data_IF_312672219152
#
_entry.id   IF_312672219152
#
_cell.length_a   1.000
_cell.length_b   1.000
_cell.length_c   1.000
_cell.angle_alpha   90.00
_cell.angle_beta   90.00
_cell.angle_gamma   90.00
#
_symmetry.space_group_name_H-M   'P 1'
#
loop_
_entity.id
_entity.type
_entity.pdbx_description
1 polymer ?
#
# COMPACT_ATOMS: atom_id res chain seq x y z
N UNK A 1 -13.80 2.43 -11.68
CA UNK A 1 -12.43 1.87 -11.79
C UNK A 1 -11.17 2.47 -13.03
N UNK A 2 -12.54 3.10 -14.38
CA UNK A 2 -12.35 3.25 -15.58
C UNK A 2 -11.36 4.26 -15.78
N UNK A 3 -11.13 5.38 -14.56
CA UNK A 3 -10.43 6.72 -14.54
C UNK A 3 -8.66 6.17 -14.71
N UNK A 4 -9.05 5.37 -12.86
CA UNK A 4 -7.81 4.56 -12.51
C UNK A 4 -7.04 3.69 -13.23
N UNK A 5 -7.77 2.71 -13.96
CA UNK A 5 -7.32 1.49 -15.44
C UNK A 5 -6.84 2.42 -16.59
N UNK A 6 -7.48 3.74 -16.97
CA UNK A 6 -7.45 4.12 -18.69
C UNK A 6 -6.04 4.79 -18.33
N UNK A 7 -5.71 5.44 -17.10
CA UNK A 7 -4.53 6.52 -16.62
C UNK A 7 -3.42 5.60 -16.60
N UNK A 8 -2.94 5.44 -17.87
CA UNK A 8 -1.62 4.73 -18.04
C UNK A 8 -0.07 5.47 -17.54
N UNK A 9 -0.60 7.12 -17.25
CA UNK A 9 0.25 8.26 -17.47
C UNK A 9 0.87 8.53 -15.85
N UNK A 10 -0.45 7.75 -14.97
CA UNK A 10 0.24 8.05 -13.50
C UNK A 10 0.29 7.11 -12.86
N UNK A 11 1.40 6.84 -11.84
CA UNK A 11 2.02 6.21 -10.43
C UNK A 11 0.66 5.82 -10.01
N UNK A 12 -0.04 4.42 -9.60
CA UNK A 12 -0.65 4.42 -9.01
C UNK A 12 0.15 3.50 -7.37
N UNK A 13 -0.05 4.53 -6.38
CA UNK A 13 1.03 3.50 -5.49
C UNK A 13 -0.28 3.32 -4.27
N UNK A 14 -0.59 2.45 -3.34
CA UNK A 14 -1.36 2.02 -2.88
C UNK A 14 -0.57 1.76 -1.19
N UNK A 15 -1.06 2.83 -0.15
CA UNK A 15 -0.50 2.48 1.19
C UNK A 15 -1.42 1.86 1.97
N UNK A 16 -0.55 0.93 2.89
CA UNK A 16 -1.55 0.39 3.70
C UNK A 16 -1.82 0.69 4.51
N UNK A 17 -2.83 0.50 5.64
CA UNK A 17 -2.99 1.03 6.87
C UNK A 17 -2.02 0.88 8.25
N UNK A 18 -1.33 1.15 8.66
CA UNK A 18 -0.58 1.08 9.93
C UNK A 18 -1.71 -0.40 10.96
N UNK A 19 -2.10 0.47 11.77
CA UNK A 19 -2.98 0.10 12.88
C UNK A 19 -3.95 -0.01 12.10
N UNK A 20 -4.68 -1.24 12.83
CA UNK A 20 -6.15 -1.85 12.55
C UNK A 20 -7.26 -0.70 13.02
N UNK A 21 -8.17 -0.07 11.94
CA UNK A 21 -9.26 0.75 12.19
C UNK A 21 -10.08 -0.42 13.28
N UNK A 22 -11.53 0.17 13.42
CA UNK A 22 -12.21 -0.42 14.52
C UNK A 22 -13.60 -1.11 12.88
N UNK A 23 -12.90 -1.05 11.79
CA UNK A 23 -13.52 -1.70 10.60
C UNK A 23 -13.33 -2.64 10.20
N UNK A 24 -11.84 -3.11 10.22
CA UNK A 24 -10.97 -3.90 10.03
C UNK A 24 -10.64 -4.48 10.84
N UNK A 25 -11.15 -5.61 12.09
CA UNK A 25 -10.57 -6.57 12.77
C UNK A 25 -9.77 -7.42 11.86
N UNK A 26 -8.53 -7.92 12.59
CA UNK A 26 -7.69 -8.79 12.46
C UNK A 26 -7.12 -8.88 11.08
N UNK A 27 -7.21 -7.75 10.19
CA UNK A 27 -6.83 -8.13 8.82
C UNK A 27 -5.13 -7.69 8.19
N UNK A 28 -4.85 -8.81 7.60
CA UNK A 28 -3.47 -9.03 7.07
C UNK A 28 -3.25 -7.82 5.49
N UNK A 29 -2.28 -7.40 5.53
CA UNK A 29 -1.74 -6.42 4.59
C UNK A 29 -2.20 -6.89 3.30
N UNK A 30 -2.70 -7.84 2.77
CA UNK A 30 -2.63 -8.79 1.41
C UNK A 30 -4.19 -8.57 1.39
N UNK A 31 -4.85 -8.87 2.56
CA UNK A 31 -6.57 -8.96 2.27
C UNK A 31 -6.77 -7.05 1.89
N UNK A 32 -6.12 -6.62 2.61
CA UNK A 32 -6.52 -4.68 2.15
C UNK A 32 -6.09 -4.86 0.91
N UNK A 33 -5.29 -4.82 0.19
CA UNK A 33 -5.05 -5.22 -1.24
C UNK A 33 -5.91 -5.50 -2.19
N UNK A 34 -6.25 -6.87 -1.65
CA UNK A 34 -7.33 -7.71 -1.98
C UNK A 34 -8.79 -6.89 -2.16
N UNK A 35 -8.74 -6.47 -1.10
CA UNK A 35 -10.24 -5.81 -0.74
C UNK A 35 -10.78 -4.67 -1.31
N UNK A 36 -9.37 -3.75 -1.64
CA UNK A 36 -9.63 -2.56 -2.58
C UNK A 36 -9.66 -3.09 -3.97
N UNK A 37 -8.88 -3.83 -4.64
CA UNK A 37 -9.02 -4.94 -5.69
C UNK A 37 -10.44 -5.07 -5.85
N UNK A 38 -11.02 -5.68 -5.28
CA UNK A 38 -12.39 -6.35 -5.17
C UNK A 38 -13.34 -5.18 -5.10
N UNK A 39 -13.16 -3.82 -4.59
CA UNK A 39 -14.19 -2.87 -4.35
C UNK A 39 -14.14 -2.26 -5.69
N UNK A 40 -12.77 -1.71 -6.39
CA UNK A 40 -12.65 -1.01 -7.29
C UNK A 40 -13.39 -1.71 -8.76
N UNK A 41 -13.40 -3.17 -8.97
CA UNK A 41 -13.50 -4.16 -10.37
C UNK A 41 -15.30 -4.28 -9.80
N UNK A 42 -15.71 -4.65 -8.42
CA UNK A 42 -16.81 -4.72 -8.05
C UNK A 42 -18.36 -5.09 -9.13
N UNK A 43 -18.37 -3.85 -9.86
CA UNK A 43 -19.41 -3.46 -10.80
C UNK A 43 -18.60 -3.52 -12.23
N UNK A 44 -17.30 -3.86 -12.40
CA UNK A 44 -16.66 -3.77 -13.82
C UNK A 44 -17.39 -4.65 -14.60
N UNK A 45 -17.73 -4.75 -16.22
CA UNK A 45 -18.13 -5.79 -17.10
C UNK A 45 -17.18 -6.86 -17.37
N UNK A 46 -16.02 -6.21 -17.29
CA UNK A 46 -14.68 -7.66 -17.32
C UNK A 46 -14.06 -7.60 -16.27
N UNK A 47 -12.92 -7.91 -16.48
CA UNK A 47 -11.55 -8.35 -15.44
C UNK A 47 -10.87 -7.85 -15.61
N UNK A 48 -10.11 -7.02 -14.34
CA UNK A 48 -9.12 -5.69 -14.93
C UNK A 48 -8.02 -6.33 -13.94
N UNK A 49 -6.92 -6.94 -14.71
CA UNK A 49 -5.59 -6.89 -13.79
C UNK A 49 -5.50 -5.91 -12.66
N UNK A 50 -4.59 -6.58 -11.79
CA UNK A 50 -4.88 -5.64 -10.54
C UNK A 50 -3.57 -4.95 -10.30
N UNK A 51 -2.12 -4.82 -11.20
CA UNK A 51 -1.22 -4.08 -11.49
C UNK A 51 -1.47 -3.31 -12.69
N UNK A 52 -2.71 -3.22 -13.26
CA UNK A 52 -3.34 -1.85 -13.94
C UNK A 52 -4.16 -0.64 -13.30
N UNK A 53 -4.18 -1.43 -12.05
CA UNK A 53 -5.09 -0.61 -11.25
C UNK A 53 -4.35 -0.20 -9.31
N UNK A 54 -3.26 -0.70 -9.64
CA UNK A 54 -1.80 -0.78 -8.54
C UNK A 54 -0.38 -1.47 -9.28
N UNK A 55 0.51 -0.05 -9.22
CA UNK A 55 1.74 -0.49 -9.19
C UNK A 55 2.48 -0.81 -8.66
N UNK A 56 1.99 -0.17 -7.42
CA UNK A 56 3.24 -0.53 -5.82
C UNK A 56 2.47 0.26 -5.06
N UNK A 57 2.74 -1.39 -3.90
CA UNK A 57 2.17 -1.34 -2.67
C UNK A 57 3.22 -0.94 -1.55
N UNK A 58 2.99 0.38 -0.49
CA UNK A 58 3.66 0.14 0.38
C UNK A 58 3.32 -0.18 2.04
N UNK A 59 3.92 -1.03 2.46
CA UNK A 59 3.47 -1.72 3.79
C UNK A 59 4.86 -1.40 4.40
N UNK A 60 4.25 -0.98 5.90
CA UNK A 60 4.79 -0.49 7.05
C UNK A 60 5.34 -1.84 7.74
N UNK A 61 6.36 -1.81 7.76
CA UNK A 61 6.95 -3.34 8.84
C UNK A 61 7.46 -2.76 10.53
N UNK A 62 7.64 -1.55 10.72
CA UNK A 62 7.83 -1.23 12.36
C UNK A 62 6.38 -1.24 13.07
N UNK A 63 6.66 -1.92 14.21
CA UNK A 63 6.03 -2.08 15.20
C UNK A 63 6.38 -1.59 16.60
N UNK A 64 6.33 -1.00 17.05
CA UNK A 64 6.40 0.15 18.46
C UNK A 64 5.56 -0.88 19.66
N UNK A 65 6.59 -1.56 20.78
CA UNK A 65 5.78 -1.97 22.17
C UNK A 65 5.30 -0.71 22.95
N UNK A 66 5.46 0.23 22.22
CA UNK A 66 5.36 1.76 23.65
C UNK A 66 3.80 1.74 24.15
N UNK A 67 3.35 1.24 23.02
CA UNK A 67 1.31 1.71 22.77
C UNK A 67 1.20 0.33 22.77
N UNK A 68 0.23 -0.57 23.94
CA UNK A 68 -0.14 -1.51 23.81
C UNK A 68 -1.41 -1.40 23.08
N UNK A 69 -1.83 -1.03 23.25
CA UNK A 69 -4.01 -0.41 22.26
C UNK A 69 -3.72 0.10 21.43
N UNK A 70 -2.36 -0.53 20.32
CA UNK A 70 -2.29 -0.59 18.97
C UNK A 70 -2.27 -1.65 18.62
N UNK A 71 -3.10 -1.90 17.34
CA UNK A 71 -3.18 -3.38 16.69
C UNK A 71 -2.68 -3.25 15.25
N UNK A 72 -1.62 -3.49 15.11
CA UNK A 72 -0.68 -3.26 13.59
C UNK A 72 -1.21 -4.57 13.06
N UNK A 73 -1.70 -3.78 11.42
CA UNK A 73 -1.59 -4.78 10.80
C UNK A 73 -0.95 -6.08 10.66
N UNK A 74 -0.99 -7.07 10.06
CA UNK A 74 -0.28 -8.61 9.83
C UNK A 74 0.40 -8.22 8.51
N UNK A 75 1.88 -8.22 8.29
CA UNK A 75 2.21 -8.21 7.45
C UNK A 75 2.67 -10.08 6.71
N UNK A 76 1.99 -9.83 5.88
CA UNK A 76 2.23 -11.87 5.18
C UNK A 76 2.68 -11.59 3.77
N UNK A 77 3.98 -11.53 4.11
CA UNK A 77 4.84 -11.42 2.83
C UNK A 77 5.16 -12.42 1.71
N UNK A 78 4.58 -13.31 1.70
CA UNK A 78 4.46 -14.68 1.26
C UNK A 78 3.07 -14.09 0.27
N UNK A 79 2.23 -14.12 1.01
CA UNK A 79 0.67 -13.60 0.32
C UNK A 79 0.90 -12.34 -0.59
N UNK A 80 1.42 -11.55 -0.06
CA UNK A 80 1.40 -10.11 -0.94
C UNK A 80 2.45 -10.14 -2.40
N UNK A 81 3.54 -10.79 -1.76
CA UNK A 81 4.74 -11.38 -3.28
C UNK A 81 4.06 -12.10 -4.22
N UNK A 82 3.22 -12.82 -3.58
CA UNK A 82 2.23 -13.88 -5.00
C UNK A 82 0.91 -13.10 -5.73
N UNK A 83 0.76 -11.77 -5.14
CA UNK A 83 -0.28 -11.06 -6.10
C UNK A 83 0.64 -10.02 -7.24
N UNK A 84 1.87 -10.65 -7.80
CA UNK A 84 2.48 -10.40 -8.58
C UNK A 84 2.51 -8.58 -8.64
N UNK A 85 2.39 -8.30 -7.79
CA UNK A 85 2.68 -6.37 -7.59
C UNK A 85 4.19 -5.97 -6.97
N UNK A 86 4.65 -5.45 -7.53
CA UNK A 86 5.87 -4.18 -6.63
C UNK A 86 4.98 -3.74 -4.89
N UNK A 87 6.30 -4.26 -4.38
CA UNK A 87 5.76 -4.24 -3.31
C UNK A 87 7.27 -3.76 -2.19
N UNK A 88 7.14 -2.10 -1.67
CA UNK A 88 7.66 -1.87 -0.88
C UNK A 88 7.70 -1.98 0.61
N UNK A 89 8.26 -2.34 1.59
CA UNK A 89 8.68 -2.73 2.72
C UNK A 89 9.49 -1.75 3.94
N UNK A 90 9.03 -1.00 4.24
CA UNK A 90 10.03 -0.25 4.85
C UNK A 90 9.54 0.38 6.49
N UNK A 91 10.04 1.07 7.12
CA UNK A 91 9.85 2.07 8.57
C UNK A 91 8.79 2.84 7.78
N UNK A 92 7.47 3.15 7.49
CA UNK A 92 6.69 4.12 7.28
C UNK A 92 6.17 4.73 8.13
N UNK A 93 6.19 4.16 10.26
CA UNK A 93 5.60 4.41 11.24
C UNK A 93 6.31 6.22 11.26
N UNK A 94 5.33 6.93 11.94
CA UNK A 94 5.81 8.65 12.91
C UNK A 94 6.12 7.77 14.08
N UNK A 95 7.28 7.85 14.59
CA UNK A 95 7.47 7.19 16.19
C UNK A 95 7.03 8.69 17.19
N UNK A 96 6.68 9.64 16.93
CA UNK A 96 6.30 10.02 17.70
C UNK A 96 5.00 10.39 17.58
N UNK A 97 3.82 9.42 16.75
CA UNK A 97 2.33 9.62 16.64
C UNK A 97 1.90 7.89 16.43
N UNK A 98 2.54 7.19 17.05
CA UNK A 98 2.13 5.59 16.72
C UNK A 98 0.89 5.52 16.13
N UNK A 99 0.71 4.55 15.11
CA UNK A 99 -0.31 3.87 14.20
C UNK A 99 -0.35 4.97 13.09
N UNK A 100 0.12 6.41 13.02
CA UNK A 100 0.34 6.82 11.78
C UNK A 100 1.23 6.92 11.20
N UNK A 101 1.06 7.21 9.74
CA UNK A 101 2.54 7.51 8.55
C UNK A 101 3.36 8.67 9.07
N UNK A 102 4.51 8.35 9.41
CA UNK A 102 5.53 9.20 8.77
C UNK A 102 5.49 9.95 7.57
N UNK A 103 4.78 11.67 7.45
CA UNK A 103 4.92 11.80 5.86
C UNK A 103 5.86 11.98 4.94
N UNK A 104 7.09 12.13 5.90
CA UNK A 104 8.24 12.78 4.89
C UNK A 104 8.45 11.67 4.52
N UNK A 105 9.04 10.17 4.75
CA UNK A 105 9.44 9.20 4.47
C UNK A 105 8.13 8.64 3.45
N UNK A 106 7.06 8.84 4.13
CA UNK A 106 5.86 8.11 2.88
C UNK A 106 6.29 9.45 1.78
N UNK A 107 6.36 10.05 1.59
CA UNK A 107 6.10 10.67 0.48
C UNK A 107 7.40 10.86 -0.41
N UNK A 108 8.58 11.23 0.06
CA UNK A 108 10.08 10.35 -0.32
C UNK A 108 10.32 9.61 -1.06
N UNK A 109 9.61 8.18 -0.74
CA UNK A 109 9.29 7.33 -1.60
C UNK A 109 8.21 7.18 -2.37
N UNK A 110 7.12 7.74 -2.24
CA UNK A 110 6.84 8.41 -3.57
C UNK A 110 6.88 8.86 -4.55
N UNK A 111 8.08 9.92 -4.17
CA UNK A 111 8.86 10.39 -5.23
C UNK A 111 10.01 9.99 -5.81
N UNK A 112 10.53 9.21 -5.27
CA UNK A 112 11.17 7.92 -5.53
C UNK A 112 11.39 7.24 -6.25
N UNK A 113 9.83 7.12 -6.17
CA UNK A 113 9.17 5.87 -6.93
C UNK A 113 8.69 6.47 -8.28
N UNK A 114 8.18 7.46 -8.21
CA UNK A 114 7.83 8.67 -9.53
C UNK A 114 8.28 8.92 -10.59
N UNK A 115 10.06 9.41 -9.83
CA UNK A 115 11.05 9.96 -10.09
C UNK A 115 11.66 8.79 -11.52
N UNK A 116 11.84 7.56 -10.62
CA UNK A 116 12.38 6.30 -10.97
C UNK A 116 11.55 5.81 -12.06
N UNK A 117 10.42 5.45 -12.10
CA UNK A 117 9.21 5.26 -13.02
C UNK A 117 9.49 6.26 -14.44
N UNK A 118 9.54 7.60 -14.33
CA UNK A 118 9.54 8.48 -15.54
C UNK A 118 10.57 9.15 -15.85
N UNK A 119 11.64 8.94 -14.99
CA UNK A 119 12.92 9.93 -15.23
C UNK A 119 14.08 8.88 -15.48
N UNK A 120 14.19 7.76 -14.56
CA UNK A 120 15.43 7.05 -14.47
C UNK A 120 15.69 7.25 -13.34
N UNK A 121 16.61 6.41 -12.50
CA UNK A 121 17.42 6.68 -11.42
C UNK A 121 18.47 8.05 -11.28
N UNK A 122 17.48 8.79 -10.71
CA UNK A 122 18.49 10.06 -10.58
C UNK A 122 19.52 9.59 -9.17
N UNK A 123 21.10 10.05 -9.83
CA UNK A 123 22.07 9.36 -8.92
C UNK A 123 22.06 10.39 -8.08
#
# INVERSE_FOLDING_TARGET
PECIFNNKKALKVFITNIGEDYEIPDYRSDELVKGAYKYLTKNSGFELPIDDLIDTVLVNTHRSNDKESIRYIKNDRDLLENLGLRIIYDDFEDHDNLGKHNPSVTVDTILDLYYSAFYGKIL
#
